data_IF_445797851074
#
_entry.id   IF_445797851074
#
_cell.length_a   1.000
_cell.length_b   1.000
_cell.length_c   1.000
_cell.angle_alpha   90.00
_cell.angle_beta   90.00
_cell.angle_gamma   90.00
#
_symmetry.space_group_name_H-M   'P 1'
#
loop_
_entity.id
_entity.type
_entity.pdbx_description
1 polymer ?
#
# COMPACT_ATOMS: atom_id res chain seq x y z
N UNK A 1 1.90 -53.85 -26.78
CA UNK A 1 3.40 -52.46 -27.20
C UNK A 1 4.73 -53.15 -27.39
N UNK A 2 5.23 -52.24 -28.65
CA UNK A 2 6.83 -52.89 -28.57
C UNK A 2 7.44 -51.72 -27.72
N UNK A 3 8.91 -51.99 -27.41
CA UNK A 3 9.59 -51.23 -26.49
C UNK A 3 9.84 -50.14 -27.11
N UNK A 4 10.18 -50.25 -28.79
CA UNK A 4 10.42 -49.02 -29.44
C UNK A 4 9.35 -47.82 -29.06
N UNK A 5 8.03 -47.81 -29.14
CA UNK A 5 7.38 -47.39 -29.48
C UNK A 5 6.94 -46.24 -27.91
N UNK A 6 7.21 -47.08 -27.13
CA UNK A 6 7.25 -46.88 -25.24
C UNK A 6 8.29 -45.80 -25.31
N UNK A 7 9.58 -46.20 -26.29
CA UNK A 7 10.80 -45.19 -25.87
C UNK A 7 10.88 -43.74 -26.34
N UNK A 8 10.26 -43.92 -28.06
CA UNK A 8 9.66 -42.67 -28.79
C UNK A 8 8.48 -42.09 -28.10
N UNK A 9 7.56 -42.39 -27.60
CA UNK A 9 6.97 -41.87 -26.68
C UNK A 9 7.02 -40.83 -25.72
N UNK A 10 8.16 -41.56 -25.03
CA UNK A 10 8.72 -41.01 -24.06
C UNK A 10 9.83 -39.93 -24.07
N UNK A 11 10.60 -39.85 -25.31
CA UNK A 11 11.34 -38.86 -26.09
C UNK A 11 10.81 -37.73 -26.38
N UNK A 12 9.54 -37.79 -26.80
CA UNK A 12 8.89 -37.08 -27.21
C UNK A 12 8.27 -36.22 -25.99
N UNK A 13 7.69 -37.09 -25.19
CA UNK A 13 7.16 -35.71 -24.04
C UNK A 13 8.06 -35.54 -23.18
N UNK A 14 9.32 -35.73 -23.02
CA UNK A 14 10.94 -35.21 -22.36
C UNK A 14 11.20 -33.65 -23.09
N UNK A 15 11.11 -33.87 -24.54
CA UNK A 15 11.28 -32.89 -25.72
C UNK A 15 9.67 -31.73 -25.16
N UNK A 16 8.95 -32.10 -25.11
CA UNK A 16 7.59 -30.99 -24.99
C UNK A 16 8.07 -30.11 -23.66
N UNK A 17 8.20 -30.84 -22.62
CA UNK A 17 9.03 -30.89 -21.68
C UNK A 17 9.51 -29.19 -21.08
N UNK A 18 10.78 -29.71 -22.16
CA UNK A 18 11.96 -28.95 -22.31
C UNK A 18 11.68 -27.61 -22.84
N UNK A 19 10.75 -27.54 -23.68
CA UNK A 19 10.14 -25.91 -24.27
C UNK A 19 9.51 -25.26 -23.21
N UNK A 20 8.60 -26.28 -22.44
CA UNK A 20 7.72 -24.89 -21.37
C UNK A 20 8.51 -24.05 -21.52
N UNK A 21 8.13 -22.60 -21.41
CA UNK A 21 8.71 -21.76 -21.27
C UNK A 21 8.17 -21.37 -19.83
N UNK A 22 9.72 -21.32 -19.18
CA UNK A 22 10.12 -20.54 -17.53
C UNK A 22 9.40 -19.61 -17.59
N UNK A 23 8.04 -19.61 -16.63
CA UNK A 23 7.62 -18.83 -16.76
C UNK A 23 8.11 -17.99 -15.45
N UNK A 24 8.74 -16.85 -15.55
CA UNK A 24 10.12 -15.88 -14.82
C UNK A 24 8.45 -15.20 -13.73
N UNK A 25 8.46 -15.82 -12.82
CA UNK A 25 7.48 -14.83 -12.15
C UNK A 25 8.04 -12.97 -11.91
N UNK A 26 7.24 -12.47 -12.44
CA UNK A 26 7.71 -10.82 -13.24
C UNK A 26 7.70 -10.41 -11.89
N UNK A 27 9.07 -10.05 -11.50
CA UNK A 27 9.60 -9.44 -10.21
C UNK A 27 8.54 -8.17 -9.63
N UNK A 28 7.62 -8.32 -8.45
CA UNK A 28 7.10 -6.95 -8.01
C UNK A 28 8.02 -5.86 -7.51
N UNK A 29 7.97 -4.39 -7.89
CA UNK A 29 7.14 -4.08 -8.96
C UNK A 29 7.31 -4.21 -10.38
N UNK A 30 6.62 -4.56 -11.80
CA UNK A 30 7.01 -4.63 -12.69
C UNK A 30 6.36 -2.79 -13.64
N UNK A 31 5.71 -2.12 -12.74
CA UNK A 31 5.44 -0.82 -13.25
C UNK A 31 5.32 0.29 -12.24
N UNK A 32 5.16 1.18 -12.45
CA UNK A 32 5.03 2.42 -11.42
C UNK A 32 3.84 2.05 -10.59
N UNK A 33 4.04 2.02 -8.98
CA UNK A 33 3.15 2.33 -8.20
C UNK A 33 2.58 3.57 -7.27
N UNK A 34 1.47 3.76 -7.21
CA UNK A 34 0.88 4.59 -6.59
C UNK A 34 0.38 4.62 -5.06
N UNK A 35 1.27 5.54 -4.38
CA UNK A 35 0.95 6.08 -3.19
C UNK A 35 -0.16 7.18 -3.04
N UNK A 36 -1.53 6.50 -2.36
CA UNK A 36 -1.91 7.65 -2.13
C UNK A 36 -2.17 8.65 -0.57
N UNK A 37 -2.18 9.36 -0.67
CA UNK A 37 -2.17 10.61 0.84
C UNK A 37 -3.20 10.83 0.80
N UNK A 38 -3.79 10.68 1.85
CA UNK A 38 -5.38 10.80 1.92
C UNK A 38 -5.46 12.36 2.70
N UNK A 39 -4.63 13.21 2.28
CA UNK A 39 -4.31 14.69 2.70
C UNK A 39 -3.99 15.60 1.56
N UNK A 40 -3.99 16.74 1.95
CA UNK A 40 -3.51 17.83 1.14
C UNK A 40 -2.12 17.78 1.10
N UNK A 41 -1.28 17.99 -0.45
CA UNK A 41 -0.22 18.38 -0.74
C UNK A 41 1.10 19.04 0.44
N UNK A 42 1.55 18.96 0.71
CA UNK A 42 2.59 19.83 1.86
C UNK A 42 2.64 19.65 2.74
N UNK A 43 1.62 18.90 3.54
CA UNK A 43 1.45 18.59 4.81
C UNK A 43 2.71 17.31 5.23
N UNK A 44 2.63 16.89 6.73
CA UNK A 44 3.55 15.70 7.15
C UNK A 44 3.51 14.66 6.16
N UNK A 45 2.01 13.94 6.03
CA UNK A 45 2.15 12.84 5.69
C UNK A 45 2.47 12.87 4.26
N UNK A 46 2.34 13.96 3.13
CA UNK A 46 2.61 14.22 2.17
C UNK A 46 4.18 14.11 2.14
N UNK A 47 5.21 15.31 3.04
CA UNK A 47 6.60 14.71 3.29
C UNK A 47 6.84 13.53 3.53
N UNK A 48 6.19 12.57 4.49
CA UNK A 48 6.63 10.74 3.93
C UNK A 48 6.36 10.14 3.25
N UNK A 49 5.21 10.29 2.69
CA UNK A 49 5.17 9.37 1.20
C UNK A 49 6.17 10.00 0.74
N UNK A 50 6.44 11.37 -0.19
CA UNK A 50 7.58 11.73 -0.97
C UNK A 50 8.89 11.27 -0.84
N UNK A 51 9.51 10.89 0.90
CA UNK A 51 10.70 10.60 1.37
C UNK A 51 10.58 8.87 1.15
N UNK A 52 9.65 8.00 1.51
CA UNK A 52 8.94 6.70 1.12
C UNK A 52 8.96 6.19 -0.04
N UNK A 53 8.36 7.20 -1.33
CA UNK A 53 8.52 6.66 -2.67
C UNK A 53 10.03 7.01 -3.27
N UNK A 54 10.68 8.05 -2.72
CA UNK A 54 12.05 7.82 -3.15
C UNK A 54 12.74 6.87 -2.70
N UNK A 55 12.85 6.40 -1.85
CA UNK A 55 13.25 5.26 -0.96
C UNK A 55 12.89 3.70 -1.72
N UNK A 56 11.40 4.03 -2.10
CA UNK A 56 11.33 2.50 -2.51
C UNK A 56 11.88 2.70 -3.99
N UNK A 57 11.45 3.37 -4.71
CA UNK A 57 12.42 3.97 -6.25
C UNK A 57 13.32 3.34 -5.87
N UNK A 58 14.48 3.80 -5.24
CA UNK A 58 16.18 3.36 -5.29
C UNK A 58 16.44 2.09 -5.41
N UNK A 59 15.40 1.42 -3.88
CA UNK A 59 15.35 0.24 -3.97
C UNK A 59 15.03 -1.29 -4.70
N UNK A 60 13.53 -0.81 -5.68
CA UNK A 60 12.86 -1.77 -6.43
C UNK A 60 13.22 -1.43 -7.69
N UNK A 61 13.54 -0.34 -7.82
CA UNK A 61 14.10 0.04 -9.46
C UNK A 61 12.88 0.46 -10.51
N UNK A 62 11.49 0.84 -9.72
CA UNK A 62 10.25 1.35 -10.38
C UNK A 62 9.73 2.41 -10.00
N UNK A 63 9.15 3.39 -10.65
CA UNK A 63 8.97 4.50 -10.02
C UNK A 63 7.25 3.89 -8.95
N UNK A 64 7.95 5.35 -8.00
CA UNK A 64 6.56 5.47 -6.87
C UNK A 64 5.64 6.93 -6.84
N UNK A 65 4.47 6.64 -7.29
CA UNK A 65 4.08 8.44 -7.55
C UNK A 65 3.17 8.55 -6.08
N UNK A 66 3.29 9.85 -5.56
CA UNK A 66 2.31 10.25 -4.53
C UNK A 66 1.08 10.92 -5.29
N UNK A 67 -0.07 10.12 -4.76
CA UNK A 67 -1.36 11.04 -5.88
C UNK A 67 -2.21 11.16 -3.86
N UNK A 68 -2.39 12.42 -3.79
CA UNK A 68 -3.14 13.33 -2.90
C UNK A 68 -4.25 13.21 -3.02
N UNK A 69 -5.08 12.52 -2.03
CA UNK A 69 -6.66 12.79 -1.97
C UNK A 69 -7.33 13.10 -0.65
N UNK A 70 -7.39 13.86 -0.80
CA UNK A 70 -7.95 14.56 0.42
C UNK A 70 -9.41 15.14 0.70
N UNK A 71 -9.88 14.99 1.55
CA UNK A 71 -11.48 15.11 2.51
C UNK A 71 -11.88 13.95 2.58
N UNK A 72 -12.96 14.43 3.78
CA UNK A 72 -14.01 13.81 4.58
C UNK A 72 -12.63 12.73 5.38
N UNK A 73 -12.10 13.85 6.10
CA UNK A 73 -11.27 13.25 7.73
C UNK A 73 -10.20 12.09 6.72
N UNK A 74 -9.86 12.18 5.57
CA UNK A 74 -9.02 11.07 4.44
C UNK A 74 -9.86 9.64 4.02
N UNK A 75 -11.13 9.64 4.50
CA UNK A 75 -11.97 8.54 3.99
C UNK A 75 -11.63 8.65 2.38
N UNK A 76 -12.17 10.12 1.75
CA UNK A 76 -12.12 9.70 0.15
C UNK A 76 -10.46 9.08 -0.70
N UNK A 77 -9.61 9.21 0.00
CA UNK A 77 -8.46 8.34 -0.08
C UNK A 77 -8.58 7.09 0.31
N UNK A 78 -9.25 6.45 1.53
CA UNK A 78 -9.53 4.93 1.59
C UNK A 78 -10.36 4.43 0.70
N UNK A 79 -11.48 4.95 0.64
CA UNK A 79 -11.98 4.44 -0.68
C UNK A 79 -11.64 4.04 -2.34
N UNK A 80 -10.89 5.26 -2.43
CA UNK A 80 -10.06 5.27 -3.87
C UNK A 80 -9.21 3.94 -3.51
N UNK A 81 -8.50 3.99 -2.59
CA UNK A 81 -7.69 2.18 -2.75
C UNK A 81 -8.44 0.85 -1.78
N UNK A 82 -9.49 1.08 -1.45
CA UNK A 82 -10.06 -0.04 -0.91
C UNK A 82 -10.94 -0.42 -2.68
N UNK A 83 -11.03 0.43 -3.38
CA UNK A 83 -11.72 -0.61 -4.83
C UNK A 83 -10.63 -0.30 -5.77
N UNK A 84 -9.28 -0.05 -5.67
CA UNK A 84 -8.50 -0.45 -6.93
C UNK A 84 -8.61 -1.43 -6.85
N UNK A 85 -7.64 -2.15 -8.10
CA UNK A 85 -7.39 -3.72 -7.93
C UNK A 85 -6.64 -4.29 -7.44
N UNK A 86 -6.32 -5.49 -6.83
CA UNK A 86 -5.46 -5.89 -6.13
C UNK A 86 -3.98 -6.45 -6.76
N UNK A 87 -3.50 -6.28 -5.94
CA UNK A 87 -1.57 -6.75 -6.57
C UNK A 87 -0.55 -5.51 -6.47
N UNK A 88 -1.02 -4.62 -5.40
CA UNK A 88 -0.43 -3.91 -4.46
C UNK A 88 0.58 -2.48 -5.41
N UNK A 89 -0.21 -1.73 -6.22
CA UNK A 89 -0.20 -1.04 -7.17
C UNK A 89 -0.76 0.35 -6.71
N UNK A 90 -1.64 -0.08 -5.55
CA UNK A 90 -2.31 1.38 -4.96
C UNK A 90 -1.80 1.37 -3.98
N UNK A 91 -0.84 1.92 -3.56
CA UNK A 91 -0.95 1.86 -1.54
C UNK A 91 -1.58 3.24 -0.96
N UNK A 92 -2.26 2.58 0.21
CA UNK A 92 -2.78 4.15 0.80
C UNK A 92 -1.47 4.52 2.00
N UNK A 93 -1.63 5.27 2.51
CA UNK A 93 -0.48 6.25 3.46
C UNK A 93 -1.84 6.46 4.65
N UNK A 94 -2.15 4.91 5.44
CA UNK A 94 -3.21 5.07 6.18
C UNK A 94 -2.47 6.09 7.70
N UNK A 95 -3.32 6.41 8.72
CA UNK A 95 -3.32 7.47 9.71
C UNK A 95 -4.20 7.27 10.62
N UNK A 96 -3.68 7.09 11.93
CA UNK A 96 -4.86 7.29 12.93
C UNK A 96 -6.51 7.56 12.82
N UNK A 97 -6.16 8.73 12.08
CA UNK A 97 -7.71 9.74 11.68
C UNK A 97 -8.50 8.32 10.98
N UNK A 98 -7.81 7.59 10.28
CA UNK A 98 -8.51 6.18 9.39
C UNK A 98 -9.52 5.61 10.27
N UNK A 99 -8.82 5.01 11.78
CA UNK A 99 -9.17 4.04 12.73
C UNK A 99 -10.13 4.67 13.47
N UNK A 100 -9.66 6.43 13.74
CA UNK A 100 -11.14 7.28 14.50
C UNK A 100 -12.24 7.45 13.94
N UNK A 101 -12.15 7.15 12.70
CA UNK A 101 -13.45 7.76 11.49
C UNK A 101 -14.32 6.15 11.71
N UNK A 102 -13.66 5.06 12.41
CA UNK A 102 -14.51 3.93 12.09
C UNK A 102 -15.60 4.53 13.65
N UNK A 103 -15.19 5.08 14.67
CA UNK A 103 -16.17 5.26 15.71
C UNK A 103 -16.59 6.50 15.19
N UNK A 104 -16.32 8.24 14.72
CA UNK A 104 -17.02 9.10 14.42
C UNK A 104 -18.02 8.73 13.32
N UNK A 105 -17.97 8.38 12.52
CA UNK A 105 -19.09 8.38 11.49
C UNK A 105 -20.03 7.02 11.50
N UNK A 106 -21.27 7.32 11.37
CA UNK A 106 -22.57 6.23 11.42
C UNK A 106 -22.23 5.36 10.41
N UNK A 107 -21.87 5.67 8.81
CA UNK A 107 -21.72 4.67 8.18
C UNK A 107 -20.42 5.31 7.00
N UNK A 108 -19.55 4.30 6.70
CA UNK A 108 -18.79 4.43 6.03
C UNK A 108 -18.70 3.81 4.62
N UNK A 109 -18.25 4.49 3.40
CA UNK A 109 -18.61 3.16 2.36
C UNK A 109 -17.24 2.37 1.97
N UNK A 110 -16.62 2.00 3.08
CA UNK A 110 -15.85 1.13 3.04
C UNK A 110 -15.54 0.16 4.28
N UNK A 111 -14.57 -0.87 4.70
CA UNK A 111 -14.56 -1.62 5.95
C UNK A 111 -13.19 -1.10 6.26
N UNK A 112 -12.53 -1.05 6.88
CA UNK A 112 -10.57 -0.61 6.84
C UNK A 112 -10.51 -1.34 7.55
N UNK A 113 -10.48 -2.85 8.27
CA UNK A 113 -10.15 -3.92 8.10
C UNK A 113 -10.00 -4.61 6.87
N UNK A 114 -11.53 -4.88 6.31
CA UNK A 114 -11.59 -5.83 5.50
C UNK A 114 -11.39 -5.55 3.97
N UNK A 115 -11.34 -4.54 3.47
CA UNK A 115 -11.29 -3.72 2.28
C UNK A 115 -9.93 -3.22 1.88
N UNK A 116 -8.62 -3.13 3.11
CA UNK A 116 -7.42 -2.83 3.17
C UNK A 116 -6.60 -3.90 4.08
N UNK A 117 -5.79 -4.33 3.15
CA UNK A 117 -4.57 -5.02 3.46
C UNK A 117 -3.29 -4.45 4.18
N UNK A 118 -2.78 -4.41 5.57
CA UNK A 118 -1.69 -3.83 6.50
C UNK A 118 -0.26 -4.05 5.55
N UNK A 119 0.51 -3.37 5.19
CA UNK A 119 1.55 -3.79 4.82
C UNK A 119 2.67 -3.96 5.88
N UNK A 120 2.96 -2.50 6.53
CA UNK A 120 4.09 -2.02 7.03
C UNK A 120 3.72 -0.91 8.34
N UNK A 121 4.54 -0.46 8.81
CA UNK A 121 4.14 1.05 10.05
C UNK A 121 5.25 1.99 9.50
N UNK A 122 5.18 2.77 8.95
CA UNK A 122 6.03 3.59 8.10
C UNK A 122 6.84 4.62 9.30
N UNK A 123 6.12 5.55 10.23
CA UNK A 123 6.64 6.04 10.98
C UNK A 123 5.81 6.02 12.00
N UNK A 124 6.17 6.63 13.47
CA UNK A 124 5.37 7.15 14.34
C UNK A 124 5.46 8.61 14.96
N UNK A 125 4.41 9.06 15.28
CA UNK A 125 4.19 11.13 14.78
C UNK A 125 4.05 11.14 16.56
N UNK A 126 4.37 11.82 17.18
CA UNK A 126 4.19 11.82 18.58
C UNK A 126 3.36 12.98 18.77
N UNK A 127 2.43 13.23 18.90
CA UNK A 127 1.85 14.49 19.71
C UNK A 127 1.84 14.96 20.97
N UNK A 128 1.90 16.55 20.60
CA UNK A 128 2.26 17.22 22.07
C UNK A 128 0.95 18.02 22.60
N UNK A 129 0.42 18.15 23.41
CA UNK A 129 -0.54 19.16 23.83
C UNK A 129 0.71 20.31 24.29
N UNK A 130 0.04 21.79 23.78
CA UNK A 130 0.64 22.88 24.17
C UNK A 130 0.08 23.57 24.53
N UNK A 131 0.45 24.62 25.47
CA UNK A 131 -0.75 25.62 25.70
C UNK A 131 -0.14 27.27 25.79
N UNK A 132 -0.66 27.98 25.41
CA UNK A 132 -0.04 29.57 25.99
C UNK A 132 0.36 29.58 27.06
N UNK A 133 2.13 29.84 27.02
CA UNK A 133 2.61 30.02 28.53
C UNK A 133 1.98 31.15 29.68
N UNK A 134 1.19 32.00 29.24
CA UNK A 134 0.30 32.87 29.83
C UNK A 134 -1.02 31.83 30.86
N UNK A 135 -1.04 30.41 30.34
CA UNK A 135 -2.01 29.53 30.70
C UNK A 135 -1.54 29.24 32.04
N UNK A 136 -2.10 28.81 33.19
CA UNK A 136 -1.29 28.71 34.68
C UNK A 136 -1.26 27.20 34.86
N UNK A 137 -1.36 26.31 33.72
CA UNK A 137 -1.36 24.96 33.83
C UNK A 137 0.09 24.39 33.53
N UNK A 138 0.38 23.44 34.32
CA UNK A 138 1.84 22.87 34.25
C UNK A 138 1.66 21.18 34.11
N UNK A 139 0.27 20.63 34.31
CA UNK A 139 -0.06 19.19 33.52
C UNK A 139 -1.53 19.36 32.84
N UNK A 140 -1.79 18.23 32.71
CA UNK A 140 -3.50 17.79 31.94
C UNK A 140 -4.43 17.80 33.33
N UNK A 141 -4.13 17.69 34.34
CA UNK A 141 -5.45 17.96 35.81
C UNK A 141 -5.85 19.55 35.57
N UNK A 142 -4.75 19.98 35.33
CA UNK A 142 -4.58 21.46 35.35
C UNK A 142 -5.09 22.43 34.11
#
# INVERSE_FOLDING_TARGET
MSRRKVLRAALAAASLAALAPSAFAQAWPARPVTIVVPFAAGGSSDATARMLAAKLRDRLGQSFVVDNKPGAGGNIGAVHVGKAAPGGYTLLLATSSHVTNISMYKSLPYDFVRDLAPVSQVAVIPSLLVVNPSVPAKNLPE
#
